data_IF_675376486538
#
_entry.id   IF_675376486538
#
_cell.length_a   1.000
_cell.length_b   1.000
_cell.length_c   1.000
_cell.angle_alpha   90.00
_cell.angle_beta   90.00
_cell.angle_gamma   90.00
#
_symmetry.space_group_name_H-M   'P 1'
#
loop_
_entity.id
_entity.type
_entity.pdbx_description
1 polymer ?
#
# COMPACT_ATOMS: atom_id res chain seq x y z
N UNK A 1 9.33 13.67 -5.84
CA UNK A 1 11.20 12.80 -6.19
C UNK A 1 10.58 11.22 -6.07
N UNK A 2 9.76 10.94 -4.48
CA UNK A 2 8.93 9.42 -4.74
C UNK A 2 8.21 9.03 -5.51
N UNK A 3 7.61 9.39 -6.12
CA UNK A 3 6.66 8.88 -7.20
C UNK A 3 7.40 8.22 -8.64
N UNK A 4 8.54 9.19 -8.89
CA UNK A 4 8.93 8.43 -10.34
C UNK A 4 9.26 7.09 -10.16
N UNK A 5 9.41 6.71 -11.39
CA UNK A 5 9.70 5.28 -12.00
C UNK A 5 10.78 5.20 -11.62
N UNK A 6 11.80 3.96 -10.44
CA UNK A 6 12.81 3.70 -10.55
C UNK A 6 13.65 3.71 -11.54
N UNK A 7 14.81 4.10 -12.30
CA UNK A 7 15.92 3.41 -12.92
C UNK A 7 15.85 1.82 -13.54
N UNK A 8 15.87 1.48 -14.39
CA UNK A 8 16.14 0.31 -14.87
C UNK A 8 17.38 -0.25 -14.26
N UNK A 9 17.77 -1.90 -14.03
CA UNK A 9 19.09 -1.87 -14.04
C UNK A 9 18.68 -3.90 -14.40
N UNK A 10 19.69 -4.41 -14.55
CA UNK A 10 20.35 -5.81 -15.47
C UNK A 10 19.73 -6.69 -14.16
N UNK A 11 19.53 -6.47 -13.32
CA UNK A 11 18.75 -7.00 -11.86
C UNK A 11 17.49 -7.16 -11.76
N UNK A 12 16.02 -6.49 -12.60
CA UNK A 12 15.23 -6.06 -12.55
C UNK A 12 14.69 -7.64 -13.08
N UNK A 13 13.72 -8.30 -12.14
CA UNK A 13 12.56 -9.34 -12.77
C UNK A 13 11.96 -8.99 -13.54
N UNK A 14 11.62 -9.46 -14.83
CA UNK A 14 10.59 -8.62 -15.96
C UNK A 14 9.49 -9.92 -16.48
N UNK A 15 8.71 -9.71 -16.22
CA UNK A 15 7.60 -10.86 -16.97
C UNK A 15 6.36 -10.11 -17.03
N UNK A 16 5.25 -11.12 -17.55
CA UNK A 16 3.82 -10.55 -17.90
C UNK A 16 2.79 -11.72 -17.21
N UNK A 17 1.83 -11.16 -16.55
CA UNK A 17 0.74 -11.64 -15.98
C UNK A 17 -0.80 -11.02 -16.12
N UNK A 18 -0.90 -11.96 -16.49
CA UNK A 18 -2.84 -11.23 -17.29
C UNK A 18 -2.25 -10.52 -18.29
N UNK A 19 -1.40 -10.62 -19.11
CA UNK A 19 -0.89 -9.86 -20.40
C UNK A 19 -0.43 -8.23 -19.79
N UNK A 20 -0.33 -8.10 -18.31
CA UNK A 20 0.48 -6.54 -17.72
C UNK A 20 1.50 -6.92 -17.61
N UNK A 21 2.66 -6.12 -18.24
CA UNK A 21 3.99 -5.93 -17.98
C UNK A 21 4.19 -5.91 -16.15
N UNK A 22 5.13 -6.75 -15.57
CA UNK A 22 5.50 -6.76 -14.02
C UNK A 22 7.26 -6.52 -14.25
N UNK A 23 7.79 -5.53 -13.16
CA UNK A 23 9.03 -5.25 -13.34
C UNK A 23 9.06 -5.12 -11.71
N UNK A 24 10.00 -6.30 -11.18
CA UNK A 24 10.38 -6.18 -9.84
C UNK A 24 12.03 -5.65 -10.07
N UNK A 25 12.18 -4.80 -8.82
CA UNK A 25 13.48 -4.26 -8.72
C UNK A 25 14.02 -4.56 -7.91
N UNK A 26 15.43 -4.60 -7.89
CA UNK A 26 16.24 -5.89 -6.82
C UNK A 26 15.73 -5.05 -5.35
N UNK A 27 15.97 -3.73 -5.52
CA UNK A 27 15.42 -2.86 -3.93
C UNK A 27 14.29 -3.39 -3.25
N UNK A 28 13.36 -4.31 -4.01
CA UNK A 28 11.86 -4.34 -3.29
C UNK A 28 12.43 -6.05 -2.34
N UNK A 29 13.51 -7.06 -3.37
CA UNK A 29 13.81 -8.04 -2.02
C UNK A 29 14.09 -7.68 -1.31
N UNK A 30 15.48 -6.56 -1.14
CA UNK A 30 16.10 -6.26 0.11
C UNK A 30 15.14 -5.73 0.79
N UNK A 31 14.85 -5.09 0.68
CA UNK A 31 13.92 -3.87 1.79
C UNK A 31 12.68 -5.07 2.65
N UNK A 32 12.34 -5.78 1.55
CA UNK A 32 11.34 -6.95 2.27
C UNK A 32 12.18 -7.52 3.33
N UNK A 33 13.71 -8.51 2.97
CA UNK A 33 13.97 -9.13 3.87
C UNK A 33 14.54 -8.25 4.85
N UNK A 34 14.93 -7.03 4.88
CA UNK A 34 15.50 -5.90 6.08
C UNK A 34 14.09 -5.61 6.93
N UNK A 35 13.06 -5.18 6.62
CA UNK A 35 11.85 -5.39 7.25
C UNK A 35 11.60 -6.78 8.44
N UNK A 36 12.06 -7.54 8.50
CA UNK A 36 11.81 -8.92 9.06
C UNK A 36 13.28 -9.61 9.43
N UNK A 37 14.09 -9.28 9.02
CA UNK A 37 15.32 -10.02 9.55
C UNK A 37 16.11 -9.39 10.48
N UNK A 38 15.95 -10.35 11.88
CA UNK A 38 16.21 -9.91 12.95
C UNK A 38 17.29 -11.08 13.31
N UNK A 39 18.13 -10.81 14.60
CA UNK A 39 19.15 -11.99 14.64
C UNK A 39 18.64 -13.76 15.26
N UNK A 40 17.24 -13.42 15.26
CA UNK A 40 16.71 -14.22 16.06
C UNK A 40 15.61 -14.83 14.93
N UNK A 41 15.59 -14.59 13.90
CA UNK A 41 14.28 -14.40 12.64
C UNK A 41 15.15 -16.11 11.73
N UNK A 42 13.95 -17.11 12.05
CA UNK A 42 14.73 -18.54 10.89
C UNK A 42 14.58 -17.54 9.76
N UNK A 43 15.57 -18.15 8.40
CA UNK A 43 15.67 -18.17 7.23
C UNK A 43 13.86 -18.79 6.63
N UNK A 44 13.89 -19.71 7.13
CA UNK A 44 12.56 -20.31 6.20
C UNK A 44 11.21 -19.01 6.69
N UNK A 45 11.23 -19.00 7.61
CA UNK A 45 10.29 -17.51 8.20
C UNK A 45 10.57 -16.06 7.10
N UNK A 46 11.72 -15.87 7.12
CA UNK A 46 12.22 -15.15 6.37
C UNK A 46 11.49 -15.01 4.84
N UNK A 47 11.68 -16.32 4.24
CA UNK A 47 11.55 -16.85 2.91
C UNK A 47 9.67 -16.60 3.01
N UNK A 48 8.79 -17.32 3.86
CA UNK A 48 7.65 -16.95 4.08
C UNK A 48 7.17 -15.68 3.63
N UNK A 49 7.86 -14.66 4.88
CA UNK A 49 7.59 -13.49 4.68
C UNK A 49 7.80 -12.34 3.34
N UNK A 50 8.58 -13.11 2.97
CA UNK A 50 9.38 -12.28 1.35
C UNK A 50 8.24 -12.52 0.51
N UNK A 51 7.82 -14.15 0.15
CA UNK A 51 6.72 -14.86 -0.68
C UNK A 51 5.31 -13.99 -0.71
N UNK A 52 4.76 -14.05 0.97
CA UNK A 52 3.71 -13.42 1.26
C UNK A 52 3.46 -11.73 0.87
N UNK A 53 4.68 -11.14 1.19
CA UNK A 53 4.59 -9.62 0.67
C UNK A 53 4.86 -9.51 -0.82
N UNK A 54 5.66 -10.04 -1.25
CA UNK A 54 5.60 -10.12 -3.06
C UNK A 54 4.25 -10.81 -3.71
N UNK A 55 3.21 -12.06 -3.08
CA UNK A 55 2.05 -11.68 -3.40
C UNK A 55 0.97 -10.62 -3.05
N UNK A 56 1.06 -10.20 -1.69
CA UNK A 56 -0.23 -9.64 -1.65
C UNK A 56 0.22 -8.13 -2.17
N UNK A 57 1.32 -7.58 -2.30
CA UNK A 57 1.69 -6.21 -2.69
C UNK A 57 1.57 -6.41 -4.86
N UNK A 58 1.98 -7.82 -5.24
CA UNK A 58 1.60 -7.73 -6.43
C UNK A 58 -0.31 -7.76 -7.18
N UNK A 59 -0.93 -8.67 -5.89
CA UNK A 59 -1.87 -8.61 -5.92
C UNK A 59 -2.75 -6.75 -6.02
N UNK A 60 -2.38 -6.37 -4.82
CA UNK A 60 -2.78 -5.20 -5.11
C UNK A 60 -3.05 -4.25 -5.77
N UNK A 61 -1.36 -4.58 -6.82
CA UNK A 61 -0.71 -3.43 -7.77
C UNK A 61 -1.66 -4.23 -9.07
N UNK A 62 -1.78 -5.22 -9.37
CA UNK A 62 -2.14 -5.47 -10.25
C UNK A 62 -4.48 -5.51 -10.24
N UNK A 63 -4.68 -5.31 -8.99
CA UNK A 63 -6.17 -4.33 -9.03
C UNK A 63 -6.32 -3.14 -9.49
N UNK A 64 -5.39 -2.07 -9.34
CA UNK A 64 -5.07 -0.79 -10.24
C UNK A 64 -5.21 -1.24 -11.40
N UNK A 65 -3.87 -2.04 -12.00
CA UNK A 65 -3.78 -2.31 -13.57
C UNK A 65 -5.31 -2.99 -14.17
N UNK A 66 -6.03 -3.71 -13.51
CA UNK A 66 -6.91 -4.02 -14.10
C UNK A 66 -7.94 -2.93 -14.42
N UNK A 67 -8.29 -2.65 -13.71
CA UNK A 67 -9.12 -1.16 -13.52
C UNK A 67 -8.11 -0.18 -14.85
N UNK A 68 -7.52 0.13 -14.79
CA UNK A 68 -6.29 0.85 -15.64
C UNK A 68 -6.88 0.47 -16.96
N UNK A 69 -6.51 -0.71 -17.21
CA UNK A 69 -6.62 -1.70 -18.76
C UNK A 69 -8.07 -1.29 -18.78
N UNK A 70 -9.10 -1.75 -18.09
CA UNK A 70 -10.82 -1.76 -18.03
C UNK A 70 -10.75 -0.48 -18.77
N UNK A 71 -10.87 0.76 -18.13
CA UNK A 71 -10.24 2.12 -18.99
C UNK A 71 -10.06 2.08 -19.98
N UNK A 72 -9.37 1.37 -20.51
CA UNK A 72 -8.93 1.34 -22.03
C UNK A 72 -6.94 2.06 -21.89
N UNK A 73 -6.48 2.28 -21.29
CA UNK A 73 -4.84 2.37 -20.98
C UNK A 73 -4.22 1.45 -20.57
N UNK A 74 -2.76 1.58 -20.69
CA UNK A 74 -1.81 0.38 -20.66
C UNK A 74 -1.06 0.94 -19.63
N UNK A 75 -1.22 -0.21 -18.37
CA UNK A 75 -0.98 -0.14 -16.89
C UNK A 75 0.59 -0.91 -17.36
N UNK A 76 1.40 -0.41 -16.49
CA UNK A 76 2.69 -1.65 -16.28
C UNK A 76 2.93 -1.50 -14.55
N UNK A 77 2.83 -2.72 -13.81
CA UNK A 77 3.25 -2.88 -12.36
C UNK A 77 4.64 -2.56 -12.00
N UNK A 78 4.91 -2.08 -11.28
CA UNK A 78 6.57 -1.48 -11.26
C UNK A 78 6.86 -2.17 -9.50
N UNK A 79 7.28 -3.00 -9.22
CA UNK A 79 7.15 -3.46 -7.53
C UNK A 79 8.99 -3.19 -7.23
N UNK A 80 9.33 -2.25 -6.55
CA UNK A 80 10.24 -1.10 -5.75
C UNK A 80 9.97 -0.92 -4.38
N UNK A 81 11.58 -1.27 -3.84
CA UNK A 81 11.47 -0.39 -2.35
C UNK A 81 10.04 -1.01 -1.02
N UNK A 82 9.52 -0.77 -0.56
CA UNK A 82 8.70 -1.32 0.34
C UNK A 82 6.96 -1.05 -0.02
N UNK A 83 7.22 -0.74 -1.72
CA UNK A 83 5.83 -0.99 -2.46
C UNK A 83 5.38 -1.46 -3.71
N UNK A 84 4.88 -0.77 -4.20
CA UNK A 84 4.56 -1.11 -5.76
C UNK A 84 4.09 -0.33 -6.40
N UNK A 85 4.05 0.37 -7.91
CA UNK A 85 3.16 1.29 -9.04
C UNK A 85 2.78 1.18 -9.83
N UNK A 86 1.19 0.90 -9.89
CA UNK A 86 0.40 0.69 -11.40
C UNK A 86 0.97 1.67 -12.40
N UNK A 87 1.77 2.22 -13.18
CA UNK A 87 2.07 2.90 -14.27
C UNK A 87 1.22 3.01 -15.39
N UNK A 88 0.92 4.23 -15.62
CA UNK A 88 0.00 4.70 -16.16
C UNK A 88 -0.31 5.63 -17.12
N UNK A 89 -0.48 6.16 -18.30
CA UNK A 89 -0.43 7.61 -18.90
C UNK A 89 -2.11 8.01 -19.25
N UNK A 90 -2.54 8.50 -18.56
CA UNK A 90 -4.25 8.57 -18.76
C UNK A 90 -4.20 9.69 -20.40
N UNK A 91 -5.49 9.45 -20.94
CA UNK A 91 -5.60 9.88 -22.34
C UNK A 91 -6.54 11.22 -22.17
N UNK A 92 -7.13 11.11 -20.69
CA UNK A 92 -8.40 11.93 -20.26
C UNK A 92 -8.60 11.56 -18.59
N UNK A 93 -8.97 12.77 -18.03
CA UNK A 93 -8.78 12.60 -16.66
C UNK A 93 -10.70 12.66 -16.20
N UNK A 94 -11.13 12.12 -15.02
CA UNK A 94 -12.22 11.95 -14.56
C UNK A 94 -12.44 11.05 -13.06
N UNK A 95 -12.46 12.45 -12.18
CA UNK A 95 -12.64 12.06 -10.55
C UNK A 95 -13.52 10.64 -10.68
N UNK A 96 -14.07 10.13 -10.84
CA UNK A 96 -14.85 8.46 -10.27
C UNK A 96 -13.75 7.38 -10.97
N UNK A 97 -13.36 7.22 -12.56
CA UNK A 97 -12.61 6.14 -12.57
C UNK A 97 -10.57 6.69 -11.98
N UNK A 98 -10.67 7.89 -11.47
CA UNK A 98 -9.40 7.64 -10.74
C UNK A 98 -9.87 7.44 -9.49
N UNK A 99 -10.78 7.48 -8.69
CA UNK A 99 -11.32 7.21 -6.97
C UNK A 99 -11.31 5.42 -7.32
N UNK A 100 -12.27 4.87 -8.43
CA UNK A 100 -12.24 3.60 -8.47
C UNK A 100 -10.90 2.61 -8.85
N UNK A 101 -9.74 3.26 -9.56
CA UNK A 101 -8.49 2.82 -10.03
C UNK A 101 -8.23 2.73 -8.28
N UNK A 102 -7.94 3.72 -7.50
CA UNK A 102 -7.34 4.01 -6.47
C UNK A 102 -7.76 3.13 -5.29
N UNK A 103 -9.01 2.71 -5.56
CA UNK A 103 -9.58 1.81 -4.50
C UNK A 103 -9.37 0.02 -4.84
N UNK A 104 -9.23 0.07 -5.96
CA UNK A 104 -8.89 -1.21 -6.09
C UNK A 104 -7.82 -1.90 -5.92
N UNK A 105 -6.65 -1.48 -5.60
CA UNK A 105 -5.49 -2.06 -5.13
C UNK A 105 -5.57 -3.08 -3.53
N UNK A 106 -6.59 -1.82 -2.56
CA UNK A 106 -6.95 -1.94 -1.26
C UNK A 106 -8.10 -3.10 -1.66
N UNK A 107 -8.83 -2.91 -2.15
CA UNK A 107 -10.42 -3.89 -2.78
C UNK A 107 -9.33 -5.54 -3.05
N UNK A 108 -8.32 -5.45 -3.81
CA UNK A 108 -8.15 -6.72 -4.52
C UNK A 108 -6.98 -7.62 -3.50
N UNK A 109 -5.89 -6.68 -2.40
CA UNK A 109 -5.60 -7.27 -1.08
C UNK A 109 -7.17 -7.68 0.15
N UNK A 110 -7.85 -6.98 -0.14
CA UNK A 110 -9.02 -7.20 1.01
C UNK A 110 -9.97 -8.66 0.35
N UNK A 111 -9.91 -8.81 -0.79
CA UNK A 111 -10.32 -9.86 -1.81
C UNK A 111 -9.58 -11.34 -1.41
N UNK A 112 -8.13 -10.90 -1.25
CA UNK A 112 -7.32 -12.11 -1.17
C UNK A 112 -6.85 -12.49 -0.04
N UNK A 113 -7.55 -11.66 1.08
CA UNK A 113 -6.89 -11.78 2.41
C UNK A 113 -8.82 -12.88 2.67
N UNK A 114 -9.78 -12.53 2.21
CA UNK A 114 -11.05 -13.20 2.18
C UNK A 114 -11.09 -14.40 1.62
N UNK A 115 -10.34 -14.73 0.75
CA UNK A 115 -9.69 -16.04 0.09
C UNK A 115 -8.87 -17.12 0.91
N UNK A 116 -7.91 -16.62 1.79
CA UNK A 116 -7.34 -16.98 2.43
C UNK A 116 -8.05 -17.46 3.98
N UNK A 117 -8.73 -16.62 4.50
CA UNK A 117 -10.13 -16.96 5.43
C UNK A 117 -11.07 -17.80 4.92
N UNK A 118 -11.49 -17.83 3.83
CA UNK A 118 -11.84 -19.23 2.94
C UNK A 118 -11.78 -20.54 2.68
N UNK A 119 -10.11 -20.45 2.46
CA UNK A 119 -9.08 -21.70 2.43
C UNK A 119 -9.04 -22.34 4.18
N UNK A 120 -8.89 -21.67 4.94
CA UNK A 120 -8.61 -21.85 6.52
C UNK A 120 -10.08 -22.77 7.01
N UNK A 121 -11.04 -22.00 6.27
CA UNK A 121 -12.45 -22.43 6.97
C UNK A 121 -12.65 -24.08 6.12
N UNK A 122 -12.73 -23.87 4.65
CA UNK A 122 -12.01 -25.42 4.23
C UNK A 122 -11.39 -26.25 4.22
N UNK A 123 -10.34 -25.95 5.17
CA UNK A 123 -9.46 -26.78 5.83
C UNK A 123 -9.75 -27.34 7.02
N UNK A 124 -10.98 -26.77 7.32
CA UNK A 124 -11.70 -27.65 8.84
C UNK A 124 -11.17 -27.01 9.87
N UNK A 125 -10.55 -25.45 9.70
CA UNK A 125 -9.95 -24.59 10.97
C UNK A 125 -10.59 -23.72 10.97
N UNK A 126 -11.17 -23.08 12.77
CA UNK A 126 -11.67 -22.19 12.98
C UNK A 126 -10.95 -20.78 12.52
N UNK A 127 -12.04 -19.78 12.76
CA UNK A 127 -11.63 -18.48 12.64
C UNK A 127 -12.52 -17.89 13.79
N UNK A 128 -12.04 -16.73 14.31
CA UNK A 128 -12.50 -15.41 15.04
C UNK A 128 -11.64 -14.48 15.16
N UNK A 129 -12.58 -13.63 15.71
CA UNK A 129 -12.37 -12.23 15.49
C UNK A 129 -12.22 -12.00 17.18
N UNK A 130 -10.73 -11.55 16.96
CA UNK A 130 -10.24 -11.29 18.71
C UNK A 130 -10.22 -9.33 18.82
N UNK A 131 -11.50 -8.89 19.14
CA UNK A 131 -11.99 -7.16 19.16
C UNK A 131 -10.96 -6.77 20.23
N UNK A 132 -10.02 -7.36 20.83
CA UNK A 132 -9.20 -6.36 22.16
C UNK A 132 -7.90 -6.74 21.75
N UNK A 133 -7.49 -7.13 20.06
CA UNK A 133 -6.23 -6.94 19.95
C UNK A 133 -6.87 -6.40 18.54
N UNK A 134 -7.23 -5.61 18.05
CA UNK A 134 -7.37 -4.51 17.04
C UNK A 134 -6.52 -4.82 16.08
N UNK A 135 -5.59 -4.50 16.66
CA UNK A 135 -4.01 -3.95 15.32
C UNK A 135 -3.03 -4.76 16.39
N UNK A 136 -2.16 -5.33 15.67
CA UNK A 136 -2.22 -5.26 14.61
C UNK A 136 -3.19 -5.76 13.30
N UNK A 137 -3.41 -7.17 13.79
CA UNK A 137 -4.31 -7.40 13.27
C UNK A 137 -5.46 -8.19 14.02
N UNK A 138 -7.03 -8.20 13.69
CA UNK A 138 -8.03 -8.88 14.79
C UNK A 138 -8.07 -10.04 14.62
N UNK A 139 -8.25 -10.64 13.24
CA UNK A 139 -8.34 -12.41 12.52
C UNK A 139 -7.12 -13.21 13.75
N UNK A 140 -7.80 -14.33 14.29
CA UNK A 140 -7.26 -15.56 14.64
C UNK A 140 -7.53 -16.82 14.24
N UNK A 141 -7.07 -17.81 13.54
CA UNK A 141 -7.04 -19.01 13.60
C UNK A 141 -6.47 -20.11 14.19
N UNK A 142 -6.71 -21.22 14.15
CA UNK A 142 -6.77 -22.46 14.39
C UNK A 142 -5.52 -22.58 13.63
N UNK A 143 -3.86 -23.12 14.77
CA UNK A 143 -2.79 -23.32 14.20
C UNK A 143 -2.84 -24.65 13.33
N UNK A 144 -2.19 -24.44 12.22
CA UNK A 144 -2.09 -26.13 11.46
C UNK A 144 -1.17 -26.42 12.15
N UNK A 145 -0.88 -28.16 11.99
CA UNK A 145 -0.45 -29.52 12.17
C UNK A 145 1.28 -28.34 11.69
N UNK A 146 1.69 -27.64 10.67
CA UNK A 146 2.65 -27.35 9.83
C UNK A 146 2.81 -25.62 10.52
N UNK A 147 3.90 -24.87 11.41
CA UNK A 147 4.79 -24.15 12.02
C UNK A 147 4.63 -23.39 10.53
N UNK A 148 5.64 -23.33 9.66
CA UNK A 148 5.42 -22.66 8.46
C UNK A 148 4.57 -22.23 7.65
N UNK A 149 3.45 -23.03 7.39
CA UNK A 149 1.77 -23.37 6.90
C UNK A 149 1.29 -22.02 7.67
N UNK A 150 1.45 -22.05 8.98
CA UNK A 150 0.50 -21.17 10.05
C UNK A 150 1.16 -19.88 9.93
N UNK A 151 2.70 -19.88 9.94
CA UNK A 151 3.62 -18.49 9.90
C UNK A 151 2.89 -17.56 8.24
N UNK A 152 2.69 -18.58 7.48
CA UNK A 152 2.41 -18.03 6.22
C UNK A 152 1.18 -17.38 6.16
N UNK A 153 -0.06 -17.95 6.69
CA UNK A 153 -1.20 -17.62 6.35
C UNK A 153 -1.47 -16.63 7.48
N UNK A 154 -0.60 -16.29 8.42
CA UNK A 154 -0.58 -15.44 9.27
C UNK A 154 -0.17 -14.10 8.21
N UNK A 155 0.62 -14.13 7.78
CA UNK A 155 1.63 -13.26 6.93
C UNK A 155 0.68 -12.64 5.49
N UNK A 156 0.10 -13.75 5.33
CA UNK A 156 -0.79 -13.01 4.10
C UNK A 156 -2.32 -12.64 4.52
N UNK A 157 -2.76 -12.70 5.74
CA UNK A 157 -3.96 -12.30 6.31
C UNK A 157 -3.68 -10.89 6.85
N UNK A 158 -2.14 -10.87 7.29
CA UNK A 158 -1.99 -9.67 8.25
C UNK A 158 -1.38 -8.59 7.31
N UNK A 159 -0.64 -9.13 6.20
CA UNK A 159 -0.20 -8.23 5.32
C UNK A 159 -1.23 -7.54 4.61
N UNK A 160 -1.85 -8.04 3.71
CA UNK A 160 -3.49 -7.99 3.21
C UNK A 160 -4.41 -6.85 3.51
N UNK A 161 -4.60 -7.14 4.58
CA UNK A 161 -5.54 -6.36 5.75
C UNK A 161 -4.82 -5.20 5.88
N UNK A 162 -3.59 -4.97 6.61
CA UNK A 162 -2.82 -3.91 6.96
C UNK A 162 -2.52 -3.01 6.07
N UNK A 163 -2.17 -3.55 5.30
CA UNK A 163 -1.39 -2.94 4.12
C UNK A 163 -2.72 -2.36 3.25
N UNK A 164 -4.01 -2.61 3.06
CA UNK A 164 -5.10 -2.19 2.46
C UNK A 164 -5.57 -1.17 3.27
N UNK A 165 -5.73 -1.61 4.79
CA UNK A 165 -6.33 -0.31 5.55
C UNK A 165 -4.97 0.65 5.26
N UNK A 166 -3.91 0.90 5.51
CA UNK A 166 -3.37 1.85 5.43
C UNK A 166 -2.98 2.43 4.69
N UNK A 167 -3.01 1.99 3.05
CA UNK A 167 -3.14 2.54 1.66
C UNK A 167 -4.51 2.87 1.36
N UNK A 168 -5.51 2.78 2.51
CA UNK A 168 -6.94 3.98 2.58
C UNK A 168 -6.78 4.97 3.57
N UNK A 169 -6.00 5.17 4.20
CA UNK A 169 -5.67 6.59 5.20
C UNK A 169 -5.31 7.62 3.99
N UNK A 170 -5.99 8.83 4.07
CA UNK A 170 -6.03 10.05 3.52
C UNK A 170 -4.61 10.53 3.47
N UNK A 171 -3.72 10.01 3.27
CA UNK A 171 -2.33 10.19 3.32
C UNK A 171 -1.41 10.10 1.82
N UNK A 172 -1.20 11.01 0.99
CA UNK A 172 -0.26 11.24 0.00
C UNK A 172 0.75 10.56 0.02
N UNK A 173 1.45 9.93 -0.71
CA UNK A 173 1.33 9.50 -2.19
C UNK A 173 0.50 7.91 -1.95
N UNK A 174 -0.40 7.55 -0.79
CA UNK A 174 -1.18 6.63 -0.66
C UNK A 174 -3.09 6.37 -1.59
N UNK A 175 -3.36 5.24 -1.70
CA UNK A 175 -4.19 5.49 -2.16
C UNK A 175 -5.99 6.37 -1.95
N UNK A 176 -5.94 6.39 -0.87
CA UNK A 176 -6.36 7.11 0.16
C UNK A 176 -6.64 8.38 0.03
N UNK A 177 -4.78 9.02 -0.04
CA UNK A 177 -4.61 10.31 -0.17
C UNK A 177 -4.37 10.53 -1.67
N UNK A 178 -4.97 9.47 -2.77
CA UNK A 178 -5.06 9.99 -4.23
C UNK A 178 -6.73 10.12 -4.22
N UNK A 179 -7.29 9.21 -3.35
CA UNK A 179 -8.86 9.45 -3.71
C UNK A 179 -8.91 10.85 -2.72
N UNK A 180 -9.11 10.96 -1.49
CA UNK A 180 -9.02 12.43 -0.90
C UNK A 180 -8.56 13.50 -2.16
N UNK A 181 -7.51 13.50 -2.34
CA UNK A 181 -7.32 14.78 -3.16
C UNK A 181 -8.05 15.01 -4.62
N UNK A 182 -8.66 13.75 -5.28
CA UNK A 182 -9.86 13.71 -6.52
C UNK A 182 -10.95 14.33 -6.33
N UNK A 183 -11.65 13.81 -4.97
CA UNK A 183 -12.75 14.07 -4.13
C UNK A 183 -12.26 15.85 -3.55
N UNK A 184 -11.67 16.52 -2.86
CA UNK A 184 -11.54 17.82 -2.51
C UNK A 184 -11.48 18.76 -3.99
N UNK A 185 -10.26 17.97 -4.87
CA UNK A 185 -10.25 18.80 -5.96
C UNK A 185 -11.52 19.19 -6.59
N UNK A 186 -12.21 17.72 -6.45
CA UNK A 186 -13.57 18.19 -7.39
C UNK A 186 -14.75 18.80 -6.52
N UNK A 187 -14.63 18.82 -5.05
CA UNK A 187 -15.28 19.65 -4.59
C UNK A 187 -15.00 21.54 -4.61
N UNK A 188 -13.80 21.75 -4.81
CA UNK A 188 -12.59 22.78 -4.55
C UNK A 188 -12.08 22.68 -5.42
N UNK A 189 -12.29 23.30 -6.79
CA UNK A 189 -11.44 23.48 -7.81
C UNK A 189 -9.94 24.02 -7.65
N UNK A 190 -10.07 25.26 -6.87
CA UNK A 190 -8.83 26.28 -6.69
C UNK A 190 -8.00 25.78 -5.47
N UNK A 191 -8.84 25.04 -4.18
CA UNK A 191 -7.51 25.01 -3.06
C UNK A 191 -7.75 23.50 -2.90
N UNK A 192 -8.53 22.44 -3.10
CA UNK A 192 -8.40 21.11 -3.29
C UNK A 192 -7.47 20.06 -2.85
N UNK A 193 -6.37 20.47 -4.18
CA UNK A 193 -5.17 20.24 -3.80
C UNK A 193 -4.12 20.38 -2.66
N UNK A 194 -4.73 21.48 -1.97
CA UNK A 194 -4.12 22.41 -1.14
C UNK A 194 -4.41 21.58 0.44
N UNK A 195 -5.43 21.80 0.33
CA UNK A 195 -6.87 20.62 1.34
C UNK A 195 -6.62 19.44 1.50
N UNK A 196 -6.32 18.73 0.59
CA UNK A 196 -5.64 17.09 0.41
C UNK A 196 -4.45 17.08 1.21
N UNK A 197 -3.36 17.68 0.74
CA UNK A 197 -2.09 17.99 1.11
C UNK A 197 -2.04 18.40 2.70
N UNK A 198 -3.09 19.17 3.22
CA UNK A 198 -3.08 19.33 4.47
C UNK A 198 -4.27 18.03 5.26
N UNK A 199 -4.67 17.59 4.46
CA UNK A 199 -5.44 16.50 5.20
C UNK A 199 -4.62 14.97 5.78
N UNK A 200 -3.46 14.83 4.35
CA UNK A 200 -2.17 14.36 4.52
C UNK A 200 -1.27 14.73 5.70
N UNK A 201 -0.82 15.84 5.65
CA UNK A 201 -0.49 15.97 6.94
C UNK A 201 -0.96 15.59 8.32
N UNK A 202 -1.77 16.64 8.07
CA UNK A 202 -2.39 15.95 9.62
C UNK A 202 -2.74 14.60 9.96
N UNK A 203 -3.38 13.71 9.16
CA UNK A 203 -3.26 12.39 9.34
C UNK A 203 -2.12 11.51 9.51
N UNK A 204 -1.12 11.89 8.70
CA UNK A 204 0.34 11.12 8.69
C UNK A 204 0.81 11.79 10.21
N UNK A 205 0.94 12.95 10.71
CA UNK A 205 1.25 13.61 12.04
C UNK A 205 0.26 12.68 13.10
N UNK A 206 -0.77 12.58 12.94
CA UNK A 206 -1.49 11.94 14.06
C UNK A 206 -1.15 10.52 14.06
N UNK A 207 -0.89 9.46 12.81
CA UNK A 207 -0.79 8.39 13.08
C UNK A 207 0.84 7.90 13.46
N UNK A 208 1.14 9.44 13.25
CA UNK A 208 2.89 8.87 13.82
C UNK A 208 2.97 8.95 15.06
N UNK A 209 2.05 10.08 16.25
CA UNK A 209 2.04 10.29 17.58
C UNK A 209 0.95 8.74 17.78
N UNK A 210 0.39 7.72 17.45
CA UNK A 210 -0.52 6.93 17.97
C UNK A 210 0.62 5.30 17.65
N UNK A 211 1.39 6.00 16.60
CA UNK A 211 2.48 4.61 15.99
C UNK A 211 3.34 4.86 17.51
N UNK A 212 3.85 6.33 18.06
CA UNK A 212 4.81 6.38 19.47
C UNK A 212 4.27 5.90 20.13
N UNK A 213 3.22 6.60 21.21
CA UNK A 213 3.03 6.52 22.32
C UNK A 213 1.73 5.53 22.36
N UNK A 214 1.05 4.97 21.92
CA UNK A 214 -0.11 3.95 21.82
C UNK A 214 0.93 2.18 21.79
N UNK A 215 1.62 2.42 20.69
CA UNK A 215 2.49 0.88 20.13
C UNK A 215 3.82 0.82 20.32
N UNK A 216 3.92 1.97 20.80
CA UNK A 216 5.55 1.93 21.24
C UNK A 216 6.60 2.14 19.76
N UNK A 217 6.22 1.92 18.43
CA UNK A 217 6.68 1.51 17.44
C UNK A 217 7.56 2.99 16.67
N UNK A 218 8.51 2.96 16.53
CA UNK A 218 9.18 4.01 16.33
C UNK A 218 9.88 4.09 15.01
N UNK A 219 9.73 2.62 14.31
CA UNK A 219 10.23 2.04 13.05
C UNK A 219 8.49 2.88 12.14
N UNK A 220 7.40 2.92 12.85
CA UNK A 220 6.37 3.07 11.75
C UNK A 220 5.63 4.67 12.30
N UNK A 221 6.73 5.05 13.23
CA UNK A 221 6.28 6.76 13.53
C UNK A 221 7.06 7.22 13.10
N UNK A 222 8.46 6.94 12.72
CA UNK A 222 8.99 7.64 11.79
C UNK A 222 8.89 7.48 10.32
N UNK A 223 8.20 6.59 9.31
CA UNK A 223 7.45 6.37 8.33
C UNK A 223 6.49 7.06 7.83
N UNK A 224 5.55 6.99 8.74
CA UNK A 224 4.29 8.50 9.45
C UNK A 224 4.89 9.94 9.18
N UNK A 225 5.71 10.04 9.73
CA UNK A 225 6.53 11.94 10.17
C UNK A 225 6.69 11.76 8.63
N UNK A 226 7.87 10.72 7.91
CA UNK A 226 8.60 11.14 6.44
C UNK A 226 7.62 11.18 5.87
N UNK A 227 6.13 10.91 5.58
CA UNK A 227 4.96 11.32 4.61
C UNK A 227 4.52 12.91 5.05
N UNK A 228 4.39 12.96 6.19
CA UNK A 228 4.09 14.28 6.80
C UNK A 228 4.82 15.51 6.30
N UNK A 229 6.41 15.11 6.65
CA UNK A 229 7.21 16.08 6.28
C UNK A 229 7.42 15.97 4.55
N UNK A 230 7.19 15.15 3.70
CA UNK A 230 7.17 15.05 2.32
C UNK A 230 5.79 15.49 1.45
N UNK A 231 4.51 15.84 2.23
CA UNK A 231 3.30 16.67 1.87
C UNK A 231 3.35 18.20 2.24
N UNK A 232 3.87 18.40 3.41
CA UNK A 232 4.59 19.24 3.96
C UNK A 232 5.39 20.39 2.85
N UNK A 233 6.54 19.79 1.92
CA UNK A 233 7.21 19.96 0.95
C UNK A 233 6.51 20.06 -0.44
N UNK A 234 5.12 18.92 -0.36
CA UNK A 234 4.60 19.72 -1.68
C UNK A 234 3.58 20.45 -1.64
N UNK A 235 3.36 21.00 -0.03
CA UNK A 235 2.23 22.23 -0.09
C UNK A 235 3.10 23.58 -0.06
N UNK A 236 4.49 23.56 0.44
CA UNK A 236 5.34 24.47 -0.19
C UNK A 236 5.33 24.69 -1.39
N UNK A 237 5.85 23.60 -2.50
CA UNK A 237 6.30 23.94 -3.60
C UNK A 237 4.84 24.44 -4.09
N UNK A 238 3.65 23.87 -3.77
CA UNK A 238 2.58 24.47 -4.52
C UNK A 238 2.11 25.93 -3.94
N UNK A 239 2.52 26.31 -3.08
CA UNK A 239 2.15 27.55 -2.88
C UNK A 239 2.75 28.60 -3.30
N UNK A 240 4.31 28.26 -3.67
CA UNK A 240 5.32 29.14 -4.23
C UNK A 240 4.90 29.22 -5.96
N UNK A 241 4.41 28.27 -6.34
CA UNK A 241 3.99 27.75 -8.06
C UNK A 241 2.70 29.22 -8.11
N UNK A 242 1.95 28.67 -7.57
CA UNK A 242 0.31 29.19 -7.38
C UNK A 242 -0.33 30.22 -6.42
N UNK A 243 0.43 30.19 -5.12
CA UNK A 243 0.16 31.75 -3.56
C UNK A 243 0.38 32.75 -4.39
N UNK A 244 1.25 32.86 -5.47
CA UNK A 244 2.08 34.24 -5.83
C UNK A 244 1.22 34.84 -6.49
N UNK A 245 -0.47 34.28 -7.55
CA UNK A 245 -1.12 34.65 -8.51
C UNK A 245 -2.01 35.33 -7.89
N UNK A 246 -2.43 35.85 -6.82
CA UNK A 246 -3.50 36.62 -6.14
C UNK A 246 -2.63 37.89 -6.10
N UNK A 247 -3.67 38.73 -7.49
CA UNK A 247 -4.17 40.11 -8.09
C UNK A 247 -4.72 39.77 -9.27
#
# INVERSE_FOLDING_TARGET
MFLAEPPRTRYDVNFRLAGIPVRVHPLFWLMTVILVATQDTKPVDVLMWVVAVFISILVHELGHAFLIRYYGWRPRVILYSLGGLAAYEPTWHRMLPQIIISFAGPAAGFLLAGIVVAAILASGHGVHIDWEALFPMPIRFDRYASRNLTVFVYDMLEINILWGVLNLLPIYPLDGGKISQEVLNHLNPAEGIKQSLMVSIFTAGGMAVVMFAKLGDLYAAIFFVLFAVMNYQMLQQYNDRFGGRGW
#
